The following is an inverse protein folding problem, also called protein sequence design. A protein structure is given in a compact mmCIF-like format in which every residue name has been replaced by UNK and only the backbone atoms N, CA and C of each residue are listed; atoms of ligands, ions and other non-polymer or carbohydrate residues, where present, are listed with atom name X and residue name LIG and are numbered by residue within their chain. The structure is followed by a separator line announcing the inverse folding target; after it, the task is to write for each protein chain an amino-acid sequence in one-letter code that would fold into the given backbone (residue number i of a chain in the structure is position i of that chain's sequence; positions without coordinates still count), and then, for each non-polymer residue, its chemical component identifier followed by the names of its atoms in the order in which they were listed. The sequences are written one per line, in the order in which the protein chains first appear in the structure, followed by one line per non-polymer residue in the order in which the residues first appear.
data_IF_271079196070
#
_entry.id   IF_271079196070
#
_cell.length_a   1.000
_cell.length_b   1.000
_cell.length_c   1.000
_cell.angle_alpha   90.00
_cell.angle_beta   90.00
_cell.angle_gamma   90.00
#
_symmetry.space_group_name_H-M   'P 1'
#
loop_
_entity.id
_entity.type
_entity.pdbx_description
1 polymer ?
#
# COMPACT_ATOMS: atom_id res chain seq x y z
N UNK A 1 6.93 15.33 -0.13
CA UNK A 1 6.79 13.93 0.49
C UNK A 1 5.82 13.02 0.49
N UNK A 2 4.92 12.97 1.23
CA UNK A 2 3.98 12.32 1.60
C UNK A 2 3.37 11.50 0.52
N UNK A 3 3.17 12.40 -0.73
CA UNK A 3 2.91 12.15 -2.39
C UNK A 3 3.85 11.48 -3.12
N UNK A 4 5.13 11.55 -2.75
CA UNK A 4 6.08 10.12 -3.16
C UNK A 4 6.37 9.03 -2.52
N UNK A 5 5.93 8.71 -1.13
CA UNK A 5 5.74 7.83 -0.48
C UNK A 5 4.66 7.01 -1.09
N UNK A 6 3.40 7.67 -1.45
CA UNK A 6 2.15 7.38 -1.61
C UNK A 6 2.65 6.61 -3.29
N UNK A 7 3.00 7.25 -3.78
CA UNK A 7 3.43 6.64 -5.46
C UNK A 7 4.25 5.59 -4.97
N UNK A 8 5.71 5.43 -4.39
CA UNK A 8 6.30 4.73 -3.98
C UNK A 8 5.29 2.85 -3.58
N UNK A 9 4.16 3.35 -2.77
CA UNK A 9 3.52 2.23 -1.87
C UNK A 9 2.62 1.86 -2.96
N UNK A 10 2.12 2.47 -4.26
CA UNK A 10 0.63 1.91 -5.21
C UNK A 10 1.86 0.62 -5.98
N UNK A 11 3.27 1.22 -6.04
CA UNK A 11 4.17 -0.05 -7.07
C UNK A 11 4.11 -0.91 -6.09
N UNK A 12 4.47 -0.94 -5.02
CA UNK A 12 4.81 -2.18 -4.36
C UNK A 12 3.32 -2.89 -3.86
N UNK A 13 2.63 -2.47 -3.19
CA UNK A 13 0.97 -2.85 -3.42
C UNK A 13 0.80 -3.96 -4.17
N UNK A 14 0.99 -3.59 -5.74
CA UNK A 14 0.97 -4.37 -7.06
C UNK A 14 1.75 -5.68 -6.48
N UNK A 15 2.77 -5.85 -6.08
CA UNK A 15 3.19 -7.24 -5.63
C UNK A 15 2.76 -8.16 -4.47
N UNK A 16 1.89 -9.07 -4.50
CA UNK A 16 1.44 -10.04 -3.53
C UNK A 16 1.96 -10.25 -2.80
N UNK A 17 3.76 -11.00 -3.08
CA UNK A 17 4.45 -11.29 -1.88
C UNK A 17 4.93 -10.44 -0.68
N UNK A 18 4.55 -9.30 -1.00
CA UNK A 18 4.58 -8.37 -0.04
C UNK A 18 3.60 -8.06 0.83
N UNK A 19 3.57 -8.00 2.17
CA UNK A 19 2.66 -7.65 3.26
C UNK A 19 2.63 -5.64 3.62
N UNK A 20 1.53 -5.14 4.13
CA UNK A 20 1.48 -3.97 4.35
C UNK A 20 2.48 -3.39 5.30
N UNK A 21 2.98 -4.39 6.56
CA UNK A 21 4.07 -3.98 7.14
C UNK A 21 5.52 -3.74 6.31
N UNK A 22 5.81 -4.83 5.49
CA UNK A 22 6.63 -4.52 4.56
C UNK A 22 6.70 -3.31 3.63
N UNK A 23 5.39 -2.93 2.65
CA UNK A 23 5.42 -1.70 1.98
C UNK A 23 5.71 -0.81 3.12
N UNK A 24 5.42 -0.62 3.99
CA UNK A 24 5.76 0.67 5.11
C UNK A 24 6.51 0.87 5.59
N UNK A 25 8.05 -0.49 5.60
CA UNK A 25 9.30 -0.20 6.50
C UNK A 25 9.81 0.60 4.89
N UNK A 26 9.24 -0.05 3.55
CA UNK A 26 10.32 0.41 2.30
C UNK A 26 10.00 1.78 2.25
N UNK A 27 8.61 2.45 2.72
CA UNK A 27 8.55 3.98 2.28
C UNK A 27 8.49 4.51 3.38
N UNK A 28 9.52 4.27 5.12
CA UNK A 28 9.21 5.34 5.95
C UNK A 28 8.55 4.85 7.09
N UNK A 29 7.37 4.12 7.10
CA UNK A 29 6.44 4.42 7.67
C UNK A 29 6.07 2.63 8.69
N UNK A 30 7.07 2.66 9.80
CA UNK A 30 7.13 1.03 10.36
C UNK A 30 6.01 0.77 10.50
N UNK A 31 4.92 1.25 11.17
CA UNK A 31 3.74 1.00 11.78
C UNK A 31 2.75 1.29 10.50
N UNK A 32 1.73 0.08 10.23
CA UNK A 32 1.17 0.19 9.86
C UNK A 32 -0.37 1.12 9.24
N UNK A 33 -0.71 1.58 10.59
CA UNK A 33 -1.99 2.59 10.97
C UNK A 33 -1.32 3.85 9.91
N UNK A 34 0.05 4.19 10.21
CA UNK A 34 0.57 5.60 9.21
C UNK A 34 0.51 4.99 7.91
N UNK A 35 0.90 4.14 7.46
CA UNK A 35 1.06 3.86 5.64
C UNK A 35 -0.71 3.70 5.26
N UNK A 36 -1.48 3.24 6.18
CA UNK A 36 -2.97 3.50 5.77
C UNK A 36 -3.66 4.61 5.85
N UNK A 37 -3.07 5.86 6.92
CA UNK A 37 -3.64 7.53 6.91
C UNK A 37 -3.13 7.79 5.79
N UNK A 38 -1.78 7.71 5.25
CA UNK A 38 -1.33 8.30 4.87
C UNK A 38 -1.53 8.10 3.30
N UNK A 39 -1.84 6.88 2.82
CA UNK A 39 -2.16 6.73 1.78
C UNK A 39 -3.70 6.61 1.59
N UNK A 40 -4.46 6.35 2.33
CA UNK A 40 -5.62 6.91 2.04
C UNK A 40 -5.98 8.83 1.85
N UNK A 41 -4.91 9.27 2.79
CA UNK A 41 -5.22 10.63 1.95
C UNK A 41 -4.72 11.17 0.82
N UNK A 42 -3.91 10.41 0.17
CA UNK A 42 -3.21 10.71 -0.87
C UNK A 42 -3.65 9.78 -1.90
N UNK A 43 -4.43 9.14 -1.85
CA UNK A 43 -5.31 8.20 -2.89
C UNK A 43 -6.83 8.11 -2.76
N UNK A 44 -7.67 8.70 -2.02
CA UNK A 44 -9.04 8.44 -1.35
C UNK A 44 -9.46 7.26 -0.91
N UNK A 45 -8.30 5.92 -1.00
CA UNK A 45 -8.24 4.39 -0.63
C UNK A 45 -7.47 3.80 -0.12
N UNK A 46 -7.88 2.57 1.37
CA UNK A 46 -7.16 2.03 1.94
C UNK A 46 -6.00 1.44 1.21
N UNK A 47 -4.89 0.77 1.25
CA UNK A 47 -4.33 0.07 0.87
C UNK A 47 -4.66 -1.67 0.41
N UNK A 48 -5.18 -1.95 1.10
CA UNK A 48 -6.18 -3.03 1.07
C UNK A 48 -7.36 -2.95 0.00
N UNK A 49 -7.92 -1.96 0.13
CA UNK A 49 -8.86 -1.53 -1.10
C UNK A 49 -7.95 -1.11 -2.08
N UNK A 50 -7.22 -0.80 -2.42
CA UNK A 50 -6.48 -0.84 -3.79
C UNK A 50 -5.78 -2.09 -4.41
N UNK A 51 -5.39 -2.90 -3.28
CA UNK A 51 -4.98 -4.30 -4.24
C UNK A 51 -6.16 -4.82 -4.27
N UNK A 52 -7.41 -4.72 -3.66
CA UNK A 52 -8.32 -5.64 -3.92
C UNK A 52 -8.94 -5.13 -5.79
N UNK A 53 -9.18 -3.61 -5.20
CA UNK A 53 -9.35 -3.52 -6.94
C UNK A 53 -8.49 -3.59 -7.92
N UNK A 54 -6.92 -3.95 -7.63
CA UNK A 54 -6.21 -4.44 -8.85
C UNK A 54 -6.08 -5.58 -8.96
N UNK A 55 -7.31 -6.70 -8.22
CA UNK A 55 -7.03 -7.72 -7.84
C UNK A 55 -5.80 -8.90 -7.83
N UNK A 56 -5.00 -8.09 -7.16
CA UNK A 56 -3.76 -8.49 -6.65
C UNK A 56 -3.74 -9.25 -5.45
N UNK A 57 -3.72 -10.44 -5.53
CA UNK A 57 -3.66 -11.58 -4.41
C UNK A 57 -5.09 -13.02 -4.47
N UNK A 58 -5.49 -12.50 -6.02
CA UNK A 58 -7.14 -12.75 -6.32
C UNK A 58 -6.67 -14.34 -7.12
N UNK A 59 -5.37 -14.14 -7.57
CA UNK A 59 -5.25 -15.17 -8.64
C UNK A 59 -4.93 -16.42 -8.19
N UNK A 60 -4.49 -16.70 -7.31
CA UNK A 60 -4.10 -18.06 -6.19
C UNK A 60 -5.28 -18.93 -5.68
N UNK A 61 -6.70 -18.51 -6.37
CA UNK A 61 -7.94 -19.81 -5.91
C UNK A 61 -8.22 -20.47 -7.51
#
# INVERSE_FOLDING_TARGET
MAHLRANRAKILLQRPELNITEIGRAVGYPRVPHVSRMFSRETGMSPRAFRRAMGVGEQMR
#
